data_IF_706448334358
#
_entry.id   IF_706448334358
#
_cell.length_a   1.000
_cell.length_b   1.000
_cell.length_c   1.000
_cell.angle_alpha   90.00
_cell.angle_beta   90.00
_cell.angle_gamma   90.00
#
_symmetry.space_group_name_H-M   'P 1'
#
loop_
_entity.id
_entity.type
_entity.pdbx_description
1 polymer ?
#
# COMPACT_ATOMS: atom_id res chain seq x y z
N UNK A 1 -14.18 -24.40 14.83
CA UNK A 1 -13.79 -23.15 13.88
C UNK A 1 -13.13 -22.99 13.03
N UNK A 2 -13.43 -22.42 11.85
CA UNK A 2 -12.17 -22.32 10.73
C UNK A 2 -10.67 -21.53 11.00
N UNK A 3 -9.68 -21.87 10.55
CA UNK A 3 -8.65 -21.00 11.24
C UNK A 3 -8.16 -19.93 9.68
N UNK A 4 -8.01 -18.79 10.29
CA UNK A 4 -7.55 -17.67 9.27
C UNK A 4 -6.43 -17.08 9.10
N UNK A 5 -5.97 -17.95 7.99
CA UNK A 5 -4.73 -18.04 7.67
C UNK A 5 -3.79 -16.58 6.16
N UNK A 6 -3.72 -15.57 6.99
CA UNK A 6 -3.10 -14.37 5.61
C UNK A 6 -2.14 -14.79 5.34
N UNK A 7 -2.00 -14.64 4.17
CA UNK A 7 -1.09 -14.84 2.98
C UNK A 7 -0.57 -14.00 2.27
N UNK A 8 0.48 -12.93 2.45
CA UNK A 8 0.79 -11.95 2.03
C UNK A 8 2.68 -11.90 1.69
N UNK A 9 2.65 -10.72 0.67
CA UNK A 9 4.47 -10.85 0.21
C UNK A 9 4.92 -9.91 -0.19
N UNK A 10 4.11 -8.66 0.48
CA UNK A 10 4.53 -7.28 0.17
C UNK A 10 4.37 -6.26 1.76
N UNK A 11 5.56 -5.49 1.26
CA UNK A 11 5.45 -4.35 2.93
C UNK A 11 3.78 -3.52 2.56
N UNK A 12 3.66 -3.28 1.39
CA UNK A 12 2.47 -2.34 1.42
C UNK A 12 1.33 -3.26 1.67
N UNK A 13 1.08 -4.97 1.44
CA UNK A 13 0.29 -5.28 1.98
C UNK A 13 -0.17 -5.63 3.43
N UNK A 14 1.22 -5.69 4.19
CA UNK A 14 1.35 -5.41 5.41
C UNK A 14 0.49 -4.09 6.16
N UNK A 15 0.65 -3.29 5.84
CA UNK A 15 0.50 -2.03 6.11
C UNK A 15 -0.91 -2.01 5.57
N UNK A 16 -1.85 -2.68 4.31
CA UNK A 16 -3.25 -2.25 4.91
C UNK A 16 -4.12 -3.67 5.69
N UNK A 17 -3.05 -4.66 5.82
CA UNK A 17 -3.74 -5.56 7.08
C UNK A 17 -3.40 -5.50 8.57
N UNK A 18 -2.29 -4.47 8.76
CA UNK A 18 -1.89 -4.46 10.12
C UNK A 18 -3.36 -3.95 10.90
N UNK A 19 -3.98 -3.02 10.63
CA UNK A 19 -5.71 -2.70 11.32
C UNK A 19 -6.63 -3.91 11.64
N UNK A 20 -6.17 -4.70 10.36
CA UNK A 20 -7.12 -5.98 10.56
C UNK A 20 -6.85 -7.08 10.95
N UNK A 21 -5.57 -7.13 11.42
CA UNK A 21 -4.67 -8.09 12.19
C UNK A 21 -5.18 -7.81 13.90
N UNK A 22 -4.51 -6.18 14.25
CA UNK A 22 -4.83 -5.99 15.18
C UNK A 22 -6.68 -5.76 15.67
N UNK A 23 -7.52 -5.31 14.95
CA UNK A 23 -8.78 -5.91 15.47
C UNK A 23 -9.14 -7.78 15.29
N UNK A 24 -8.63 -7.99 14.40
CA UNK A 24 -8.57 -9.93 15.30
C UNK A 24 -8.10 -10.42 16.13
N UNK A 25 -7.07 -10.06 16.87
CA UNK A 25 -6.31 -9.82 17.94
C UNK A 25 -7.02 -9.35 19.07
N UNK A 26 -8.40 -8.51 18.97
CA UNK A 26 -8.71 -7.84 19.57
C UNK A 26 -10.19 -8.83 19.95
N UNK A 27 -10.48 -9.05 18.85
CA UNK A 27 -11.99 -10.08 18.82
C UNK A 27 -11.60 -11.58 19.09
N UNK A 28 -10.09 -11.59 19.21
CA UNK A 28 -10.10 -12.90 19.60
C UNK A 28 -10.38 -13.67 18.50
N UNK A 29 -9.90 -13.67 17.02
CA UNK A 29 -9.99 -14.41 16.00
C UNK A 29 -8.90 -15.07 15.93
N UNK A 30 -8.56 -16.12 15.49
CA UNK A 30 -7.34 -17.21 15.82
C UNK A 30 -7.16 -16.67 14.67
N UNK A 31 -5.49 -16.62 14.03
CA UNK A 31 -4.96 -16.26 12.63
C UNK A 31 -3.75 -16.18 12.76
N UNK A 32 -2.87 -16.98 11.67
CA UNK A 32 -1.68 -16.84 11.47
C UNK A 32 -1.39 -16.12 9.99
N UNK A 33 -0.64 -15.24 9.69
CA UNK A 33 0.06 -14.68 9.21
C UNK A 33 1.36 -15.40 8.58
N UNK A 34 1.01 -16.04 7.30
CA UNK A 34 2.16 -16.62 6.59
C UNK A 34 3.19 -15.49 5.23
N UNK A 35 4.08 -14.84 5.25
CA UNK A 35 4.70 -13.76 4.71
C UNK A 35 5.47 -14.36 3.57
N UNK A 36 5.13 -14.68 2.51
CA UNK A 36 5.66 -15.33 1.04
C UNK A 36 7.08 -15.06 1.05
N UNK A 37 7.58 -13.21 1.11
CA UNK A 37 8.87 -12.68 0.71
C UNK A 37 9.08 -12.66 -0.88
N UNK A 38 8.24 -12.04 -1.29
CA UNK A 38 7.84 -11.75 -3.01
C UNK A 38 8.69 -10.48 -3.32
N UNK A 39 9.22 -9.78 -2.38
CA UNK A 39 10.41 -8.53 -2.25
C UNK A 39 11.07 -9.19 -1.26
N UNK A 40 12.63 -8.92 -1.02
CA UNK A 40 13.86 -9.36 -0.41
C UNK A 40 14.06 -8.05 0.64
N UNK A 41 12.35 -7.52 0.90
CA UNK A 41 12.69 -6.22 1.82
C UNK A 41 11.89 -7.18 3.61
N UNK A 42 12.66 -7.03 4.76
CA UNK A 42 12.32 -7.45 6.06
C UNK A 42 11.02 -6.97 6.42
N UNK A 43 9.92 -7.26 6.78
CA UNK A 43 9.22 -6.75 7.45
C UNK A 43 8.60 -6.49 9.24
N UNK A 44 10.15 -6.79 10.05
CA UNK A 44 10.20 -6.99 11.38
C UNK A 44 9.79 -5.49 11.97
N UNK A 45 10.60 -4.53 11.05
CA UNK A 45 10.28 -2.96 11.24
C UNK A 45 8.81 -2.32 11.39
N UNK A 46 7.90 -2.73 10.36
CA UNK A 46 7.01 -3.21 10.54
C UNK A 46 5.98 -3.52 11.20
N UNK A 47 5.90 -5.06 12.14
CA UNK A 47 5.76 -5.68 12.73
C UNK A 47 5.64 -4.60 14.29
N UNK A 48 6.75 -4.15 14.61
CA UNK A 48 7.29 -3.23 15.52
C UNK A 48 6.47 -1.92 15.32
N UNK A 49 6.10 -1.21 14.13
CA UNK A 49 5.92 0.05 14.20
C UNK A 49 4.30 -0.02 14.70
N UNK A 50 3.98 -1.14 14.06
CA UNK A 50 1.98 -0.81 14.37
C UNK A 50 2.20 -2.68 15.46
N UNK A 51 2.90 -2.63 16.39
CA UNK A 51 2.71 -3.45 17.36
C UNK A 51 2.25 -4.60 17.22
N UNK A 52 1.99 -5.73 15.90
CA UNK A 52 1.71 -6.65 15.82
C UNK A 52 1.84 -7.77 16.70
N UNK A 53 0.45 -8.09 17.33
CA UNK A 53 1.20 -9.42 18.18
C UNK A 53 0.50 -10.87 17.69
N UNK A 54 0.35 -10.63 15.80
CA UNK A 54 -0.06 -11.96 15.03
C UNK A 54 0.96 -12.75 15.35
N UNK A 55 0.89 -14.00 15.19
CA UNK A 55 1.71 -15.12 14.79
C UNK A 55 2.30 -15.03 13.21
N UNK A 56 3.24 -14.97 13.03
CA UNK A 56 4.29 -14.32 11.66
C UNK A 56 4.72 -15.93 11.29
N UNK A 57 4.73 -16.48 10.14
CA UNK A 57 5.25 -17.79 9.58
C UNK A 57 6.36 -16.82 8.52
N UNK A 58 7.66 -16.79 8.41
CA UNK A 58 8.62 -16.72 7.13
C UNK A 58 9.09 -17.99 6.52
N UNK A 59 9.28 -17.73 5.20
CA UNK A 59 9.85 -18.43 4.60
C UNK A 59 11.78 -18.98 5.10
N UNK A 60 12.15 -19.48 5.30
CA UNK A 60 13.30 -20.10 5.83
C UNK A 60 14.31 -19.60 4.60
N UNK A 61 14.25 -18.65 3.47
CA UNK A 61 15.18 -18.75 3.23
C UNK A 61 15.52 -16.85 2.34
N UNK A 62 15.93 -16.53 2.82
CA UNK A 62 16.73 -15.09 2.39
C UNK A 62 17.03 -15.23 1.16
N UNK A 63 16.47 -14.94 -0.10
CA UNK A 63 17.61 -14.90 -1.13
C UNK A 63 16.66 -13.53 -1.87
N UNK A 64 18.01 -12.48 -1.89
CA UNK A 64 17.33 -11.40 -3.26
C UNK A 64 16.65 -11.70 -4.47
N UNK A 65 16.20 -11.02 -4.97
CA UNK A 65 14.65 -11.17 -5.82
C UNK A 65 14.68 -10.64 -7.11
N UNK A 66 15.73 -9.95 -7.08
CA UNK A 66 15.79 -8.32 -8.21
C UNK A 66 15.63 -8.62 -9.93
N UNK A 67 14.96 -9.94 -10.28
CA UNK A 67 14.98 -10.43 -11.68
C UNK A 67 13.94 -11.06 -11.77
N UNK A 68 13.32 -10.61 -12.93
CA UNK A 68 11.76 -11.17 -13.67
C UNK A 68 12.15 -13.27 -13.55
N UNK A 69 13.65 -14.01 -13.79
CA UNK A 69 13.90 -15.10 -14.20
C UNK A 69 13.66 -15.65 -12.23
N UNK A 70 14.30 -14.84 -11.39
CA UNK A 70 14.25 -15.60 -10.06
C UNK A 70 13.07 -15.66 -9.10
N UNK A 71 12.23 -14.54 -9.98
CA UNK A 71 10.36 -14.58 -9.26
C UNK A 71 9.64 -15.54 -10.12
N UNK A 72 10.01 -15.96 -11.17
CA UNK A 72 9.92 -17.09 -12.22
C UNK A 72 9.90 -18.45 -11.29
N UNK A 73 11.26 -18.46 -11.27
CA UNK A 73 11.81 -19.85 -10.02
C UNK A 73 11.47 -19.72 -8.60
N UNK A 74 11.15 -18.75 -7.97
CA UNK A 74 10.21 -18.58 -6.82
C UNK A 74 8.60 -19.03 -6.68
N UNK A 75 8.05 -18.95 -7.58
CA UNK A 75 6.43 -19.31 -7.71
C UNK A 75 6.20 -20.44 -7.48
N UNK A 76 6.85 -21.55 -8.32
CA UNK A 76 6.45 -22.51 -7.93
C UNK A 76 6.88 -23.38 -6.44
N UNK A 77 8.12 -22.50 -5.91
CA UNK A 77 8.28 -23.07 -4.55
C UNK A 77 7.28 -22.87 -3.36
N UNK A 78 6.92 -21.25 -4.00
CA UNK A 78 6.28 -20.87 -3.01
C UNK A 78 4.61 -21.60 -3.05
N UNK A 79 4.56 -21.67 -3.87
CA UNK A 79 2.57 -22.54 -4.47
C UNK A 79 2.68 -23.99 -3.45
N UNK A 80 4.12 -24.81 -3.28
CA UNK A 80 4.21 -25.76 -3.31
C UNK A 80 4.27 -25.59 -1.68
N UNK A 81 4.95 -25.03 -1.22
CA UNK A 81 5.48 -24.59 0.53
C UNK A 81 3.68 -23.93 1.23
N UNK A 82 3.49 -22.75 -0.03
CA UNK A 82 2.09 -22.10 0.97
C UNK A 82 0.63 -23.65 0.68
N UNK A 83 0.74 -24.60 -0.18
CA UNK A 83 -0.21 -25.57 0.05
C UNK A 83 0.17 -26.28 0.73
N UNK A 84 1.19 -26.87 0.97
CA UNK A 84 1.49 -27.22 2.07
C UNK A 84 0.98 -27.08 3.73
N UNK A 85 1.01 -25.80 3.66
CA UNK A 85 1.16 -24.73 4.99
C UNK A 85 -0.97 -24.79 5.42
N UNK A 86 -1.13 -24.60 4.13
CA UNK A 86 -2.73 -24.87 4.28
C UNK A 86 -3.51 -26.03 4.24
N UNK A 87 -3.18 -26.79 3.75
CA UNK A 87 -3.28 -28.72 4.21
C UNK A 87 -2.83 -28.97 5.49
N UNK A 88 -1.59 -28.58 6.07
CA UNK A 88 -1.55 -28.53 7.16
C UNK A 88 -2.33 -28.42 8.37
N UNK A 89 -2.79 -27.32 8.14
CA UNK A 89 -3.79 -26.41 8.92
C UNK A 89 -5.05 -27.20 8.73
N UNK A 90 -5.52 -27.45 7.46
CA UNK A 90 -6.59 -28.19 7.34
C UNK A 90 -6.68 -29.51 8.02
N UNK A 91 -6.07 -30.47 8.36
CA UNK A 91 -5.53 -31.50 9.43
C UNK A 91 -5.87 -31.20 10.25
N UNK A 92 -5.10 -30.38 10.85
CA UNK A 92 -4.94 -30.00 12.23
C UNK A 92 -6.03 -29.38 12.97
N UNK A 93 -6.95 -28.91 11.97
CA UNK A 93 -8.05 -28.47 12.35
C UNK A 93 -9.63 -29.40 11.73
N UNK A 94 -9.57 -30.47 11.04
CA UNK A 94 -10.22 -30.88 10.24
C UNK A 94 -11.18 -30.27 9.77
N UNK A 95 -10.98 -28.66 9.35
CA UNK A 95 -12.36 -27.61 9.05
C UNK A 95 -11.56 -27.25 7.67
N UNK A 96 -12.33 -26.73 6.94
CA UNK A 96 -11.47 -25.80 5.62
C UNK A 96 -10.88 -24.44 6.28
N UNK A 97 -9.75 -24.35 6.19
CA UNK A 97 -9.54 -22.55 6.63
C UNK A 97 -9.41 -21.63 5.48
N UNK A 98 -9.82 -20.73 6.40
CA UNK A 98 -9.77 -19.32 5.48
C UNK A 98 -8.76 -18.84 5.06
N UNK A 99 -8.51 -18.73 4.05
CA UNK A 99 -7.29 -18.04 3.37
C UNK A 99 -7.44 -16.58 3.09
N UNK A 100 -6.89 -16.01 3.68
CA UNK A 100 -7.09 -14.49 3.37
C UNK A 100 -6.09 -13.93 2.65
N UNK A 101 -6.46 -13.44 1.22
CA UNK A 101 -5.24 -12.67 0.71
C UNK A 101 -5.77 -11.52 -0.23
N UNK A 102 -4.53 -10.45 0.04
CA UNK A 102 -4.65 -8.93 -0.14
C UNK A 102 -4.49 -8.89 -1.79
N UNK A 103 -5.56 -7.55 -2.10
CA UNK A 103 -4.71 -6.67 -3.50
C UNK A 103 -4.57 -7.75 -5.28
N UNK A 104 -3.49 -7.45 -5.59
CA UNK A 104 -3.24 -7.87 -6.55
C UNK A 104 -1.70 -8.68 -7.27
N UNK A 105 -1.30 -8.60 -6.24
CA UNK A 105 0.10 -9.34 -6.08
C UNK A 105 0.22 -10.45 -6.61
N UNK A 106 1.62 -11.59 -6.93
CA UNK A 106 1.70 -12.48 -7.95
C UNK A 106 1.69 -13.42 -6.24
N UNK A 107 1.92 -13.05 -4.83
CA UNK A 107 1.59 -13.43 -3.78
C UNK A 107 0.31 -13.85 -3.52
N UNK A 108 -1.24 -12.57 -3.41
CA UNK A 108 -2.45 -13.35 -3.74
C UNK A 108 -2.82 -14.49 -4.48
N UNK A 109 -1.99 -14.02 -5.54
CA UNK A 109 -2.52 -15.16 -6.78
C UNK A 109 -2.04 -16.78 -6.50
N UNK A 110 -1.16 -16.94 -6.03
CA UNK A 110 -0.27 -17.92 -5.43
C UNK A 110 -1.11 -18.30 -4.68
N UNK A 111 -1.56 -17.61 -3.37
CA UNK A 111 -2.16 -17.86 -1.99
C UNK A 111 -3.55 -18.50 -2.14
N UNK A 112 -4.26 -17.41 -3.19
CA UNK A 112 -5.44 -18.29 -3.27
C UNK A 112 -5.38 -19.59 -4.54
N UNK A 113 -4.32 -19.51 -5.02
CA UNK A 113 -4.41 -21.32 -5.90
C UNK A 113 -3.91 -22.07 -5.58
N UNK A 114 -2.82 -22.15 -4.56
CA UNK A 114 -2.82 -22.75 -3.66
C UNK A 114 -3.89 -23.22 -1.99
N UNK A 115 -4.72 -22.40 -1.77
CA UNK A 115 -5.79 -22.36 -0.96
C UNK A 115 -7.02 -23.21 -1.71
N UNK A 116 -7.19 -23.36 -2.55
CA UNK A 116 -8.47 -23.63 -3.98
C UNK A 116 -8.16 -25.07 -3.83
N UNK A 117 -6.31 -25.47 -4.16
CA UNK A 117 -5.90 -26.68 -4.61
C UNK A 117 -5.71 -27.43 -3.05
N UNK A 118 -5.26 -27.07 -2.02
CA UNK A 118 -5.68 -27.60 -0.50
C UNK A 118 -6.62 -28.07 -0.17
N UNK A 119 -7.85 -27.30 -0.91
CA UNK A 119 -9.20 -27.68 0.02
C UNK A 119 -9.63 -26.54 1.23
N UNK A 120 -8.72 -25.45 1.06
CA UNK A 120 -9.29 -24.08 1.92
C UNK A 120 -10.16 -22.95 1.15
N UNK A 121 -10.68 -21.77 1.51
CA UNK A 121 -11.77 -20.92 1.32
C UNK A 121 -10.87 -20.01 1.55
N UNK A 122 -10.97 -19.40 0.38
CA UNK A 122 -10.32 -18.01 -0.62
C UNK A 122 -11.07 -17.06 0.04
N UNK A 123 -10.33 -15.90 1.01
CA UNK A 123 -11.14 -14.62 1.24
C UNK A 123 -10.21 -13.41 0.56
N UNK A 124 -10.89 -12.32 -0.29
CA UNK A 124 -10.44 -11.66 -1.31
C UNK A 124 -10.36 -10.43 -0.75
N UNK A 125 -9.35 -9.48 0.04
CA UNK A 125 -9.45 -8.24 0.45
C UNK A 125 -9.33 -7.57 -0.48
N UNK A 126 -9.75 -6.00 -0.72
CA UNK A 126 -9.18 -5.17 -1.62
C UNK A 126 -9.90 -5.69 -2.79
N UNK A 127 -11.13 -6.87 -3.27
CA UNK A 127 -11.45 -7.35 -4.69
C UNK A 127 -12.30 -6.62 -4.84
N UNK A 128 -12.58 -6.72 -6.30
CA UNK A 128 -13.30 -6.01 -7.13
C UNK A 128 -13.04 -5.07 -8.29
N UNK A 129 -11.85 -4.28 -7.28
CA UNK A 129 -11.18 -2.60 -8.44
C UNK A 129 -10.43 -3.57 -9.22
N UNK A 130 -10.57 -2.48 -10.46
CA UNK A 130 -10.23 -2.67 -11.96
C UNK A 130 -9.86 -1.82 -12.37
N UNK A 131 -8.80 -1.41 -13.51
CA UNK A 131 -8.63 -0.43 -14.58
C UNK A 131 -9.43 -0.54 -15.60
N UNK A 132 -10.53 -1.74 -15.78
CA UNK A 132 -11.39 -1.94 -16.61
C UNK A 132 -10.33 -2.41 -17.92
N UNK A 133 -8.80 -1.96 -18.15
CA UNK A 133 -8.08 -2.46 -19.21
C UNK A 133 -7.28 -3.95 -18.67
N UNK A 134 -7.80 -4.75 -19.64
CA UNK A 134 -6.93 -6.10 -19.19
C UNK A 134 -5.21 -6.05 -19.03
N UNK A 135 -4.54 -5.43 -19.58
CA UNK A 135 -2.61 -4.93 -20.05
C UNK A 135 -2.69 -3.90 -18.80
N UNK A 136 -3.19 -2.85 -18.17
CA UNK A 136 -3.25 -1.93 -17.40
C UNK A 136 -3.82 -1.74 -16.44
N UNK A 137 -2.52 -1.60 -15.18
CA UNK A 137 -1.09 -2.18 -15.40
C UNK A 137 -0.85 -4.01 -15.40
N UNK A 138 -0.18 -3.94 -15.98
CA UNK A 138 0.33 -5.38 -16.36
C UNK A 138 1.30 -5.82 -15.35
N UNK A 139 1.66 -7.08 -14.95
CA UNK A 139 0.45 -8.27 -14.93
C UNK A 139 -0.57 -8.07 -13.95
N UNK A 140 -0.62 -7.10 -13.50
CA UNK A 140 -1.54 -6.86 -12.21
C UNK A 140 -3.25 -6.99 -11.98
N UNK A 141 -3.08 -6.31 -13.08
CA UNK A 141 -4.51 -6.59 -13.69
C UNK A 141 -5.23 -7.95 -14.07
N UNK A 142 -4.49 -8.50 -14.54
CA UNK A 142 -4.92 -10.17 -15.12
C UNK A 142 -4.72 -11.15 -13.85
N UNK A 143 -3.82 -11.11 -12.78
CA UNK A 143 -3.47 -10.96 -11.40
C UNK A 143 -4.89 -11.33 -10.57
N UNK A 144 -5.41 -9.60 -10.57
CA UNK A 144 -6.19 -9.34 -10.25
C UNK A 144 -7.90 -10.57 -10.72
N UNK A 145 -7.59 -10.20 -11.67
CA UNK A 145 -9.11 -11.29 -12.33
C UNK A 145 -8.99 -12.37 -12.20
N UNK A 146 -7.81 -12.99 -11.81
CA UNK A 146 -7.30 -14.75 -12.02
C UNK A 146 -8.36 -14.97 -10.46
N UNK A 147 -7.73 -14.02 -9.71
CA UNK A 147 -8.11 -14.23 -8.00
C UNK A 147 -9.41 -13.88 -7.50
N UNK A 148 -10.30 -13.15 -8.57
CA UNK A 148 -11.60 -12.62 -8.33
C UNK A 148 -12.21 -14.25 -8.70
N UNK A 149 -11.94 -14.53 -9.51
CA UNK A 149 -12.42 -15.99 -9.67
C UNK A 149 -12.29 -17.37 -9.23
N UNK A 150 -11.21 -17.43 -8.23
CA UNK A 150 -10.82 -17.82 -7.18
C UNK A 150 -11.52 -17.96 -5.77
N UNK A 151 -11.57 -16.60 -5.95
CA UNK A 151 -12.26 -16.38 -4.79
C UNK A 151 -13.57 -16.95 -4.07
N UNK A 152 -13.59 -17.21 -2.86
CA UNK A 152 -15.09 -17.87 -2.50
C UNK A 152 -15.72 -16.58 -1.58
N UNK A 153 -15.15 -15.79 -1.06
CA UNK A 153 -15.66 -14.49 -0.23
C UNK A 153 -14.66 -13.14 -0.55
N UNK A 154 -15.32 -12.00 -1.20
CA UNK A 154 -15.00 -10.87 -1.08
C UNK A 154 -15.24 -9.61 -0.49
N UNK A 155 -14.63 -9.12 0.03
CA UNK A 155 -14.52 -7.92 0.61
C UNK A 155 -14.07 -6.60 -0.11
N UNK A 156 -14.89 -5.55 -0.61
CA UNK A 156 -14.89 -4.41 -1.51
C UNK A 156 -15.04 -3.44 -0.87
N UNK A 157 -14.32 -2.38 -1.19
CA UNK A 157 -13.56 -1.02 -0.68
C UNK A 157 -14.74 0.31 -1.18
N UNK A 158 -15.43 -0.30 -2.37
CA UNK A 158 -16.82 0.71 -2.86
C UNK A 158 -17.51 0.09 -3.78
N UNK A 159 -18.58 0.92 -4.37
CA UNK A 159 -19.36 0.08 -4.45
C UNK A 159 -19.64 -0.56 -5.74
N UNK A 160 -18.62 0.09 -7.16
CA UNK A 160 -18.44 -0.46 -8.15
C UNK A 160 -17.86 -1.47 -8.40
N UNK A 161 -16.32 -2.17 -6.86
CA UNK A 161 -16.08 -3.06 -6.65
C UNK A 161 -16.88 -4.38 -6.27
N UNK A 162 -17.55 -3.59 -5.28
CA UNK A 162 -18.70 -4.71 -4.82
C UNK A 162 -19.90 -5.25 -5.71
N UNK A 163 -20.45 -4.42 -6.63
CA UNK A 163 -21.33 -5.04 -7.74
C UNK A 163 -20.33 -5.35 -8.51
N UNK A 164 -19.41 -5.53 -9.05
CA UNK A 164 -18.25 -6.33 -9.61
C UNK A 164 -18.63 -7.69 -9.27
N UNK A 165 -18.01 -7.90 -7.89
CA UNK A 165 -18.07 -8.82 -7.50
C UNK A 165 -19.52 -10.07 -7.35
N UNK A 166 -19.80 -9.55 -6.57
CA UNK A 166 -21.38 -9.78 -6.94
C UNK A 166 -21.98 -10.44 -8.16
N UNK A 167 -21.51 -9.57 -9.02
CA UNK A 167 -21.81 -10.84 -10.42
C UNK A 167 -21.14 -11.72 -10.46
N UNK A 168 -20.02 -12.32 -9.85
CA UNK A 168 -19.74 -13.40 -9.91
C UNK A 168 -20.20 -14.67 -8.91
N UNK A 169 -20.84 -15.82 -10.14
CA UNK A 169 -21.21 -16.61 -9.65
C UNK A 169 -20.52 -17.54 -8.64
N UNK A 170 -20.81 -17.70 -7.11
CA UNK A 170 -20.30 -18.64 -6.09
C UNK A 170 -19.12 -17.76 -5.05
N UNK A 171 -19.15 -16.54 -5.68
CA UNK A 171 -18.88 -15.41 -4.80
C UNK A 171 -19.85 -14.69 -3.89
N UNK A 172 -19.28 -14.92 -2.84
CA UNK A 172 -20.13 -13.97 -1.35
C UNK A 172 -19.41 -12.58 -1.64
N UNK A 173 -20.03 -11.49 -2.18
CA UNK A 173 -19.30 -10.05 -1.33
C UNK A 173 -19.84 -9.21 -0.35
N UNK A 174 -19.04 -8.75 0.59
CA UNK A 174 -18.96 -7.82 1.42
C UNK A 174 -19.03 -6.41 1.38
N UNK A 175 -19.22 -5.15 1.17
CA UNK A 175 -18.97 -3.80 1.07
C UNK A 175 -18.33 -3.25 2.38
N UNK A 176 -16.85 -2.70 2.19
CA UNK A 176 -16.31 -2.68 3.88
C UNK A 176 -16.30 -0.89 3.91
N UNK A 177 -16.72 -0.22 2.66
CA UNK A 177 -16.95 1.08 2.64
C UNK A 177 -16.10 1.75 2.37
N UNK A 178 -14.32 1.69 2.69
CA UNK A 178 -13.92 1.57 2.63
C UNK A 178 -12.29 1.18 2.64
N UNK A 179 -11.06 1.29 1.95
CA UNK A 179 -10.00 0.78 2.09
C UNK A 179 -9.88 0.35 3.32
N UNK A 180 -8.96 -0.55 4.14
CA UNK A 180 -8.38 -0.79 5.22
C UNK A 180 -6.89 0.20 5.39
N UNK A 181 -6.46 0.90 4.04
CA UNK A 181 -5.56 1.70 4.53
C UNK A 181 -6.25 3.12 5.36
N UNK A 182 -8.13 3.15 5.42
CA UNK A 182 -8.16 4.47 5.76
C UNK A 182 -7.92 4.10 7.73
N UNK A 183 -7.97 2.99 7.95
CA UNK A 183 -7.69 2.31 9.24
C UNK A 183 -6.09 2.58 9.98
N UNK A 184 -5.41 2.06 8.65
CA UNK A 184 -4.07 2.36 9.01
C UNK A 184 -3.39 3.73 9.48
N UNK A 185 -4.36 4.71 8.55
CA UNK A 185 -3.54 6.03 8.46
C UNK A 185 -4.11 6.93 9.95
N UNK A 186 -5.59 6.30 10.49
CA UNK A 186 -6.28 6.44 11.76
C UNK A 186 -5.09 6.03 12.89
N UNK A 187 -4.70 4.51 12.84
CA UNK A 187 -3.86 4.48 13.66
C UNK A 187 -2.48 5.37 13.64
N UNK A 188 -1.86 5.47 12.79
CA UNK A 188 -0.48 6.11 12.82
C UNK A 188 -0.67 7.43 13.04
N UNK A 189 -1.60 7.98 12.75
CA UNK A 189 -2.15 9.83 13.74
C UNK A 189 -2.85 9.27 15.01
N UNK A 190 -3.31 8.15 15.09
CA UNK A 190 -3.36 8.48 16.48
C UNK A 190 -2.65 8.69 17.69
N UNK A 191 -1.39 8.03 17.22
CA UNK A 191 -0.25 7.96 18.06
C UNK A 191 0.92 9.63 18.27
N UNK A 192 0.54 10.36 17.37
CA UNK A 192 1.01 11.20 17.03
C UNK A 192 0.74 12.83 18.34
N UNK A 193 1.59 13.16 19.36
CA UNK A 193 0.93 13.93 20.09
C UNK A 193 0.47 15.15 19.37
N UNK A 194 0.96 15.55 18.68
CA UNK A 194 0.85 16.71 17.49
C UNK A 194 -0.31 16.36 16.07
N UNK A 195 -1.06 16.28 16.26
CA UNK A 195 -2.46 16.02 15.22
C UNK A 195 -2.97 17.65 14.42
N UNK A 196 -2.88 18.75 14.74
CA UNK A 196 -3.20 19.58 14.14
C UNK A 196 -2.47 20.74 14.16
N UNK A 197 -2.32 20.89 12.61
CA UNK A 197 -1.45 22.40 12.26
C UNK A 197 -1.13 21.86 10.81
N UNK A 198 -1.13 22.75 10.21
CA UNK A 198 0.02 22.56 8.72
C UNK A 198 1.25 23.60 8.99
N UNK A 199 2.00 21.91 9.19
CA UNK A 199 3.25 22.33 8.88
C UNK A 199 4.18 23.81 8.04
N UNK A 200 4.75 24.08 7.65
CA UNK A 200 5.37 25.15 6.99
C UNK A 200 6.64 24.50 5.97
N UNK A 201 6.62 22.86 5.90
CA UNK A 201 7.14 22.18 5.06
C UNK A 201 6.62 21.26 3.91
N UNK A 202 7.03 20.97 2.99
CA UNK A 202 6.92 19.93 1.97
C UNK A 202 7.35 18.62 2.35
N UNK A 203 6.75 17.67 1.93
CA UNK A 203 7.22 16.12 1.59
C UNK A 203 8.34 15.66 0.37
N UNK A 204 9.26 14.95 -0.12
CA UNK A 204 9.46 14.45 -1.04
C UNK A 204 9.77 13.34 -0.67
N UNK A 205 8.67 11.86 -1.39
CA UNK A 205 8.75 11.02 -1.77
C UNK A 205 9.36 10.11 -3.06
N UNK A 206 10.13 10.26 -3.76
CA UNK A 206 10.53 9.59 -5.17
C UNK A 206 10.73 8.57 -4.94
N UNK A 207 10.65 7.45 -5.83
CA UNK A 207 11.00 6.46 -5.22
C UNK A 207 10.52 5.05 -7.08
N UNK A 208 9.77 5.55 -7.72
CA UNK A 208 9.49 4.72 -8.93
C UNK A 208 10.75 4.29 -10.26
N UNK A 209 10.69 3.20 -10.46
CA UNK A 209 11.78 3.10 -12.03
C UNK A 209 11.89 4.18 -12.63
N UNK A 210 10.79 4.75 -13.35
CA UNK A 210 10.56 5.60 -14.87
C UNK A 210 11.66 7.18 -14.15
N UNK A 211 11.22 7.40 -12.69
CA UNK A 211 11.93 8.88 -11.94
C UNK A 211 13.05 8.37 -11.79
N UNK A 212 13.56 7.41 -11.54
CA UNK A 212 14.77 7.22 -10.77
C UNK A 212 16.17 6.44 -11.56
N UNK A 213 15.63 5.79 -12.98
CA UNK A 213 16.44 4.73 -13.80
C UNK A 213 16.85 6.00 -14.59
N UNK A 214 16.28 7.07 -14.99
CA UNK A 214 16.80 7.79 -16.32
C UNK A 214 17.35 9.20 -15.17
N UNK A 215 18.81 9.39 -15.54
CA UNK A 215 19.18 10.26 -14.95
C UNK A 215 18.85 11.98 -15.09
N UNK A 216 18.49 12.15 -16.77
CA UNK A 216 17.84 13.11 -17.22
C UNK A 216 16.34 13.48 -16.27
N UNK A 217 15.22 12.41 -15.95
CA UNK A 217 14.35 12.37 -15.42
C UNK A 217 14.21 13.04 -14.03
N UNK A 218 15.62 12.17 -13.11
CA UNK A 218 15.52 12.35 -11.87
C UNK A 218 16.48 13.88 -11.29
N UNK A 219 17.30 14.44 -12.32
CA UNK A 219 18.09 15.36 -12.42
C UNK A 219 16.27 16.97 -12.75
N UNK A 220 15.76 16.44 -13.37
CA UNK A 220 14.37 17.53 -13.59
C UNK A 220 13.32 17.27 -12.30
N UNK A 221 13.44 16.54 -11.82
CA UNK A 221 12.86 16.44 -10.20
C UNK A 221 13.52 17.05 -8.97
N UNK A 222 14.74 16.88 -9.06
CA UNK A 222 15.85 17.98 -8.18
C UNK A 222 15.98 18.99 -8.09
N UNK A 223 15.62 19.78 -9.60
CA UNK A 223 15.89 20.60 -9.91
C UNK A 223 14.16 21.25 -9.29
N UNK A 224 13.00 20.91 -9.67
CA UNK A 224 11.70 20.99 -9.31
C UNK A 224 11.97 21.16 -7.34
N UNK A 225 12.70 20.14 -7.13
CA UNK A 225 12.74 20.36 -5.38
C UNK A 225 13.66 21.13 -4.88
N UNK A 226 14.59 21.46 -5.33
CA UNK A 226 15.55 22.98 -4.99
C UNK A 226 14.65 24.08 -5.50
N UNK A 227 14.41 24.30 -6.36
CA UNK A 227 13.22 25.13 -6.64
C UNK A 227 11.99 25.41 -5.47
N UNK A 228 11.50 24.47 -5.67
CA UNK A 228 10.60 24.19 -4.24
C UNK A 228 11.34 24.45 -2.75
N UNK A 229 12.09 24.58 -2.22
CA UNK A 229 12.82 24.97 -1.48
C UNK A 229 12.65 26.20 -1.09
N UNK A 230 12.82 27.21 -1.98
CA UNK A 230 12.65 29.03 -1.48
C UNK A 230 11.56 28.66 -1.44
N UNK A 231 10.32 28.14 -1.06
CA UNK A 231 9.30 28.45 -0.39
C UNK A 231 8.94 27.89 0.66
N UNK A 232 9.81 27.36 1.38
CA UNK A 232 10.04 26.72 2.59
C UNK A 232 10.48 24.97 2.81
N UNK A 233 11.05 24.73 3.94
CA UNK A 233 11.93 23.52 3.64
C UNK A 233 10.88 22.23 3.11
N UNK A 234 11.98 21.78 2.11
CA UNK A 234 11.85 20.29 1.76
C UNK A 234 12.41 19.07 2.48
N UNK A 235 11.54 18.42 3.27
CA UNK A 235 11.91 17.23 3.60
C UNK A 235 11.91 16.00 2.45
N UNK A 236 13.03 15.11 2.28
CA UNK A 236 13.07 14.47 0.96
C UNK A 236 13.72 13.21 1.98
N UNK A 237 12.90 11.83 2.05
CA UNK A 237 12.37 11.15 2.24
C UNK A 237 12.81 10.07 1.20
N UNK A 238 13.99 9.52 1.83
CA UNK A 238 15.06 8.94 0.64
C UNK A 238 14.70 7.27 0.52
N UNK A 239 14.22 6.55 -0.63
CA UNK A 239 14.18 5.05 -0.32
C UNK A 239 15.33 4.61 -0.74
N UNK A 240 15.83 3.54 -0.79
CA UNK A 240 17.37 3.30 -0.30
C UNK A 240 18.16 3.49 -1.91
N UNK A 241 16.98 2.71 -3.12
CA UNK A 241 17.33 2.86 -4.69
C UNK A 241 17.43 4.41 -5.07
N UNK A 242 16.14 5.33 -4.61
CA UNK A 242 16.80 6.42 -4.44
C UNK A 242 18.15 7.25 -4.41
N UNK A 243 18.23 7.18 -3.19
CA UNK A 243 19.48 7.52 -2.65
C UNK A 243 20.63 6.72 -3.62
N UNK A 244 20.52 5.37 -4.03
CA UNK A 244 21.67 4.63 -4.64
C UNK A 244 21.42 5.62 -6.26
N UNK A 245 20.52 5.97 -6.70
CA UNK A 245 21.14 6.82 -7.93
C UNK A 245 20.93 7.96 -8.16
N UNK A 246 21.03 8.71 -6.73
CA UNK A 246 21.22 10.30 -6.66
C UNK A 246 22.57 10.33 -6.32
N UNK A 247 23.24 9.36 -5.52
CA UNK A 247 24.91 9.10 -5.75
C UNK A 247 25.78 9.06 -7.19
N UNK A 248 24.99 7.89 -7.61
CA UNK A 248 25.82 6.99 -9.26
C UNK A 248 25.61 8.62 -9.84
N UNK A 249 24.36 9.47 -10.11
CA UNK A 249 24.25 10.63 -10.57
C UNK A 249 25.13 11.79 -10.30
N UNK A 250 25.41 11.90 -9.42
CA UNK A 250 26.08 12.75 -8.92
C UNK A 250 25.14 14.10 -8.24
N UNK A 251 23.58 13.50 -8.05
CA UNK A 251 22.47 14.85 -7.64
C UNK A 251 22.64 14.82 -5.97
N UNK A 252 23.40 13.86 -5.23
CA UNK A 252 22.98 13.73 -4.15
C UNK A 252 23.83 14.81 -3.67
N UNK A 253 24.67 15.50 -3.76
CA UNK A 253 25.29 16.40 -3.60
C UNK A 253 24.80 17.64 -3.62
N UNK A 254 23.97 18.28 -4.74
CA UNK A 254 23.32 19.32 -5.00
C UNK A 254 22.17 19.52 -4.07
N UNK A 255 21.24 17.98 -3.98
CA UNK A 255 20.38 18.44 -2.71
C UNK A 255 20.94 18.59 -1.67
N UNK A 256 22.01 17.77 -0.90
CA UNK A 256 22.91 18.39 0.08
C UNK A 256 23.16 19.69 0.42
N UNK A 257 23.96 20.34 -0.77
CA UNK A 257 24.11 21.74 -0.76
C UNK A 257 22.96 22.66 -0.88
N UNK A 258 21.94 22.28 -1.15
CA UNK A 258 20.59 23.50 -1.68
C UNK A 258 20.43 24.02 -0.13
N UNK A 259 20.07 25.12 0.17
CA UNK A 259 19.40 25.54 2.05
C UNK A 259 17.95 25.10 1.63
N UNK A 260 17.51 24.75 2.55
CA UNK A 260 16.11 24.07 2.59
C UNK A 260 15.72 23.17 2.36
N UNK A 261 16.52 22.28 1.77
CA UNK A 261 16.65 20.75 1.68
C UNK A 261 17.29 20.05 2.85
N UNK A 262 15.99 19.07 3.47
CA UNK A 262 16.13 18.03 4.41
C UNK A 262 16.34 17.01 3.67
N UNK A 263 17.64 15.77 3.83
CA UNK A 263 17.60 14.70 3.27
C UNK A 263 16.92 13.75 4.38
N UNK A 264 16.27 13.20 4.58
CA UNK A 264 16.08 11.99 5.75
C UNK A 264 16.29 10.59 5.02
N UNK A 265 16.81 9.62 6.02
CA UNK A 265 16.68 8.39 5.44
C UNK A 265 15.39 7.78 5.32
N UNK A 266 14.98 6.62 5.30
CA UNK A 266 13.78 5.91 5.40
C UNK A 266 12.98 6.15 6.79
N UNK A 267 12.07 6.50 6.96
CA UNK A 267 11.53 7.08 8.57
C UNK A 267 10.53 5.82 8.88
N UNK A 268 10.31 5.49 10.04
CA UNK A 268 8.87 4.51 10.22
C UNK A 268 7.86 4.93 9.70
N UNK A 269 6.64 4.01 9.38
CA UNK A 269 5.72 4.22 8.58
C UNK A 269 4.61 5.48 8.73
N UNK A 270 4.23 4.60 10.37
CA UNK A 270 3.62 5.96 10.90
C UNK A 270 4.23 6.77 11.19
N UNK A 271 5.26 7.60 11.46
CA UNK A 271 6.11 8.58 11.67
C UNK A 271 6.05 8.96 10.32
N UNK A 272 5.95 8.71 8.82
CA UNK A 272 6.33 9.30 7.67
C UNK A 272 5.10 9.77 7.49
N UNK A 273 3.37 9.04 7.89
CA UNK A 273 2.44 9.20 7.87
C UNK A 273 1.95 10.53 8.37
N UNK A 274 2.79 10.90 9.73
CA UNK A 274 2.69 12.22 10.41
C UNK A 274 3.20 13.32 9.84
N UNK A 275 4.62 12.55 9.33
CA UNK A 275 5.38 14.24 8.70
C UNK A 275 4.66 14.79 7.48
N UNK A 276 3.96 13.88 6.66
CA UNK A 276 2.89 13.75 5.69
C UNK A 276 1.81 14.47 5.69
N UNK A 277 0.77 14.09 7.16
CA UNK A 277 -0.27 14.83 7.24
C UNK A 277 -0.20 16.32 7.91
N UNK A 278 1.22 17.02 8.42
CA UNK A 278 1.68 18.47 8.35
C UNK A 278 2.02 18.57 7.88
N UNK A 279 2.03 18.65 6.42
CA UNK A 279 3.02 19.03 5.23
C UNK A 279 2.06 20.02 4.21
N UNK A 280 2.53 21.18 3.85
CA UNK A 280 1.83 22.28 3.08
C UNK A 280 1.60 21.34 1.82
N UNK A 281 2.40 20.60 1.05
CA UNK A 281 2.40 19.74 0.12
C UNK A 281 3.51 18.88 0.19
N UNK A 282 2.61 17.48 -0.51
CA UNK A 282 3.82 15.93 -0.82
C UNK A 282 3.81 16.05 -2.29
N UNK A 283 5.34 15.48 -2.65
CA UNK A 283 5.19 15.70 -3.88
C UNK A 283 5.58 13.90 -3.75
N UNK A 284 5.13 13.55 -4.48
CA UNK A 284 5.41 11.88 -4.63
C UNK A 284 4.85 11.19 -5.91
N UNK A 285 5.43 9.97 -6.28
CA UNK A 285 5.09 9.01 -7.25
C UNK A 285 4.74 7.40 -6.88
N UNK A 286 4.45 7.68 -5.58
CA UNK A 286 3.96 6.49 -4.93
C UNK A 286 1.84 5.86 -4.93
N UNK A 287 1.63 5.02 -5.24
CA UNK A 287 0.29 4.62 -5.23
C UNK A 287 -0.21 4.66 -4.16
N UNK A 288 0.32 4.26 -2.75
CA UNK A 288 -0.17 4.04 -1.78
C UNK A 288 -0.09 5.70 -0.80
N UNK A 289 0.61 6.48 -0.97
CA UNK A 289 1.11 7.68 -0.61
C UNK A 289 -0.41 8.43 -1.19
N UNK A 290 -0.65 8.02 -2.46
CA UNK A 290 -1.83 8.79 -2.95
C UNK A 290 -3.29 8.51 -2.30
N UNK A 291 -3.30 7.50 -2.30
CA UNK A 291 -4.43 7.27 -1.24
C UNK A 291 -4.82 7.44 0.06
N UNK A 292 -3.09 7.46 1.05
CA UNK A 292 -3.34 8.08 2.32
C UNK A 292 -3.38 9.79 2.32
N UNK A 293 -2.86 10.29 1.57
CA UNK A 293 -3.12 11.87 0.74
C UNK A 293 -4.52 11.97 0.72
N UNK A 294 -5.41 11.35 -0.02
CA UNK A 294 -6.22 11.63 -0.22
C UNK A 294 -7.31 11.33 0.99
N UNK A 295 -7.03 10.43 2.19
CA UNK A 295 -7.88 10.51 3.35
C UNK A 295 -7.33 11.80 4.21
N UNK A 296 -6.19 12.28 3.82
CA UNK A 296 -5.75 13.21 4.97
C UNK A 296 -6.11 14.49 4.47
N UNK A 297 -6.41 14.70 2.99
CA UNK A 297 -6.87 16.17 2.47
C UNK A 297 -5.60 16.89 2.55
N UNK A 298 -4.30 16.15 2.52
CA UNK A 298 -3.12 17.06 1.93
C UNK A 298 -2.84 17.76 0.84
N UNK A 299 -2.58 18.31 0.42
CA UNK A 299 -1.88 18.67 -1.09
C UNK A 299 -1.05 17.53 -1.51
N UNK A 300 -1.07 16.94 -3.10
CA UNK A 300 -0.22 16.17 -2.97
C UNK A 300 -0.35 16.46 -5.12
N UNK A 301 0.82 16.08 -5.16
CA UNK A 301 1.46 16.54 -6.81
C UNK A 301 2.06 14.94 -7.17
N UNK A 302 1.86 14.23 -8.25
CA UNK A 302 2.42 13.32 -8.59
C UNK A 302 3.09 13.51 -9.81
N UNK A 303 4.35 13.07 -8.94
CA UNK A 303 5.19 13.11 -10.58
C UNK A 303 4.99 11.17 -11.27
N UNK A 304 3.70 11.34 -12.35
CA UNK A 304 3.66 10.44 -12.90
C UNK A 304 2.94 10.35 -14.07
N UNK A 305 2.69 9.86 -15.29
CA UNK A 305 2.05 10.09 -16.22
C UNK A 305 0.10 10.14 -15.90
N UNK A 306 -0.08 8.67 -15.07
CA UNK A 306 -1.18 8.36 -14.90
C UNK A 306 -1.28 8.03 -13.50
N UNK A 307 -2.44 7.61 -13.01
CA UNK A 307 -2.80 6.53 -11.97
C UNK A 307 -4.13 5.41 -11.94
N UNK A 308 -3.92 4.47 -11.50
CA UNK A 308 -4.62 3.26 -11.79
C UNK A 308 -5.75 3.58 -10.54
N UNK A 309 -5.56 4.56 -9.77
CA UNK A 309 -6.16 5.10 -8.77
C UNK A 309 -6.66 6.41 -8.80
N UNK A 310 -8.22 6.05 -8.97
CA UNK A 310 -8.45 7.72 -8.56
C UNK A 310 -8.61 8.55 -7.63
N UNK A 311 -8.11 8.04 -6.57
CA UNK A 311 -8.36 8.60 -5.35
C UNK A 311 -7.50 9.98 -4.86
N UNK A 312 -8.32 11.19 -4.80
CA UNK A 312 -8.16 12.55 -4.35
C UNK A 312 -7.76 13.50 -5.79
N UNK A 313 -7.78 12.48 -6.86
CA UNK A 313 -7.39 13.18 -8.15
C UNK A 313 -8.70 14.22 -8.40
N UNK A 314 -7.94 15.69 -8.90
CA UNK A 314 -8.95 16.77 -8.96
C UNK A 314 -9.57 17.27 -8.00
N UNK A 315 -9.21 16.54 -6.99
CA UNK A 315 -9.34 16.85 -5.35
C UNK A 315 -8.63 18.24 -4.66
N UNK A 316 -7.78 17.36 -4.05
CA UNK A 316 -6.38 17.63 -3.22
C UNK A 316 -5.34 16.87 -4.17
N UNK A 317 -5.32 16.14 -5.11
CA UNK A 317 -4.54 15.76 -6.14
C UNK A 317 -4.24 15.95 -6.90
N UNK A 318 -3.15 16.71 -7.80
CA UNK A 318 -2.88 17.04 -9.01
C UNK A 318 -1.39 16.17 -9.64
N UNK A 319 -1.55 15.54 -11.45
CA UNK A 319 -0.21 15.45 -11.65
C UNK A 319 0.57 16.54 -11.79
N UNK A 320 1.98 16.57 -11.93
CA UNK A 320 2.76 17.42 -12.03
C UNK A 320 2.48 17.90 -13.70
N UNK A 321 2.21 17.02 -14.47
CA UNK A 321 2.54 17.75 -16.22
C UNK A 321 0.86 18.63 -16.06
N UNK A 322 0.27 18.41 -15.38
CA UNK A 322 -1.23 19.08 -15.49
C UNK A 322 -0.70 20.44 -14.68
N UNK A 323 0.54 20.87 -14.29
CA UNK A 323 0.38 22.53 -13.73
C UNK A 323 1.61 22.78 -14.50
N UNK A 324 1.18 24.07 -15.70
CA UNK A 324 2.04 24.44 -16.71
C UNK A 324 3.04 25.41 -16.07
N UNK A 325 3.17 26.19 -14.61
CA UNK A 325 4.12 26.72 -13.89
C UNK A 325 5.11 25.73 -13.52
N UNK A 326 6.20 26.87 -12.93
CA UNK A 326 7.29 26.05 -11.84
C UNK A 326 6.26 25.68 -10.89
N UNK A 327 6.78 24.72 -9.74
CA UNK A 327 6.43 24.61 -8.68
C UNK A 327 6.30 25.68 -7.80
N UNK A 328 7.46 26.72 -7.35
CA UNK A 328 6.99 27.61 -6.64
C UNK A 328 6.23 29.03 -7.00
N UNK A 329 5.79 28.97 -8.10
CA UNK A 329 5.31 30.07 -8.80
C UNK A 329 3.76 29.83 -8.74
N UNK A 330 3.30 28.05 -8.52
CA UNK A 330 2.08 27.53 -8.57
C UNK A 330 1.91 27.32 -6.67
N UNK A 331 2.68 27.09 -6.26
CA UNK A 331 2.53 27.71 -4.68
C UNK A 331 2.36 29.17 -4.23
N UNK A 332 3.29 30.42 -4.54
CA UNK A 332 3.05 31.72 -4.76
C UNK A 332 1.35 32.17 -5.02
N UNK A 333 0.84 31.56 -6.29
CA UNK A 333 0.06 31.82 -6.87
C UNK A 333 -1.32 31.18 -5.75
N UNK A 334 -1.04 30.42 -4.65
CA UNK A 334 -2.00 29.95 -3.71
C UNK A 334 -2.62 28.42 -4.59
N UNK A 335 -2.18 27.93 -5.61
CA UNK A 335 -2.35 26.52 -6.03
C UNK A 335 -2.35 24.92 -5.19
N UNK A 336 -1.75 25.39 -3.65
CA UNK A 336 -2.11 24.40 -2.67
C UNK A 336 -3.20 24.65 -1.46
N UNK A 337 -3.49 25.92 -1.62
CA UNK A 337 -4.65 26.46 -0.36
C UNK A 337 -6.20 25.51 -1.51
N UNK A 338 -5.89 25.69 -2.73
CA UNK A 338 -7.24 25.48 -3.61
C UNK A 338 -6.99 24.14 -4.02
N UNK A 339 -6.28 22.90 -3.55
CA UNK A 339 -6.53 21.96 -3.43
C UNK A 339 -6.18 21.45 -1.64
N UNK A 340 -5.95 21.71 -1.00
CA UNK A 340 -6.34 21.35 0.58
C UNK A 340 -7.67 21.46 0.90
N UNK A 341 -8.00 19.75 0.88
CA UNK A 341 -9.59 19.50 1.84
C UNK A 341 -9.30 19.33 3.14
N UNK A 342 -10.52 18.96 3.77
CA UNK A 342 -10.79 18.12 4.98
C UNK A 342 -10.28 16.85 5.40
N UNK A 343 -10.14 16.33 6.62
CA UNK A 343 -9.64 15.18 6.81
C UNK A 343 -10.78 14.15 6.16
N UNK A 344 -10.66 13.26 5.73
CA UNK A 344 -11.97 12.23 5.84
C UNK A 344 -11.66 11.02 7.10
N UNK A 345 -10.42 11.06 7.74
CA UNK A 345 -10.55 10.48 8.97
C UNK A 345 -12.03 10.26 10.42
N UNK A 346 -12.53 11.28 9.83
CA UNK A 346 -13.49 11.35 10.73
C UNK A 346 -15.14 10.92 10.64
N UNK A 347 -14.76 10.37 9.19
CA UNK A 347 -15.90 9.10 8.52
C UNK A 347 -16.14 7.67 9.62
N UNK A 348 -17.14 7.71 9.92
CA UNK A 348 -17.49 6.58 10.53
C UNK A 348 -17.28 5.56 10.14
N UNK A 349 -17.20 4.75 8.98
CA UNK A 349 -16.79 3.43 8.13
C UNK A 349 -15.37 3.12 9.43
N UNK A 350 -15.59 1.95 9.46
CA UNK A 350 -14.57 0.92 9.55
C UNK A 350 -14.09 -0.25 9.55
N UNK A 351 -13.61 -0.27 8.01
CA UNK A 351 -13.41 -1.18 6.72
C UNK A 351 -12.76 -2.32 7.84
N UNK A 352 -11.54 -2.00 8.16
CA UNK A 352 -10.95 -3.55 9.40
C UNK A 352 -12.19 -4.04 10.35
N UNK A 353 -13.04 -3.32 11.23
CA UNK A 353 -14.01 -4.06 11.54
C UNK A 353 -14.83 -4.71 11.04
N UNK A 354 -15.35 -4.27 9.79
CA UNK A 354 -16.68 -5.14 8.86
C UNK A 354 -15.71 -6.01 8.72
N UNK A 355 -14.17 -6.26 7.83
CA UNK A 355 -13.54 -7.63 7.76
C UNK A 355 -13.27 -8.61 8.63
N UNK A 356 -13.10 -7.94 9.85
CA UNK A 356 -13.05 -8.88 10.93
C UNK A 356 -14.58 -9.50 11.22
N UNK A 357 -15.67 -8.70 11.55
CA UNK A 357 -16.83 -9.17 11.70
C UNK A 357 -17.27 -10.34 10.20
N UNK A 358 -16.55 -10.21 9.40
CA UNK A 358 -16.98 -10.87 8.12
C UNK A 358 -16.26 -12.20 8.26
N UNK A 359 -15.16 -12.02 8.49
CA UNK A 359 -13.92 -13.35 8.86
C UNK A 359 -14.57 -14.33 9.96
N UNK A 360 -15.19 -13.35 10.96
CA UNK A 360 -15.76 -14.12 12.09
C UNK A 360 -16.98 -15.23 11.89
N UNK A 361 -17.69 -14.19 11.06
CA UNK A 361 -19.04 -15.02 10.45
C UNK A 361 -18.79 -16.16 9.75
N UNK A 362 -17.45 -16.36 8.17
CA UNK A 362 -17.13 -17.09 7.94
C UNK A 362 -16.85 -18.44 8.66
N UNK A 363 -15.84 -17.91 9.86
CA UNK A 363 -15.16 -19.24 10.05
C UNK A 363 -16.18 -19.76 11.21
N UNK A 364 -16.97 -19.86 11.35
CA UNK A 364 -18.20 -20.56 11.95
C UNK A 364 -18.77 -21.89 10.81
#
# INVERSE_FOLDING_TARGET
MRQCLFVIGTRAQLVKIAPVLTAAVSDGLEHIVWFTGQHDESIDDLIADFELQSQFVHPASKQERSSVLRLLTWLPGTFFRCRKFIKTAREETGDAPLVVVHGDTLSTFVGALAARTAGGLVVHLESGLSSGRIFEPFPEEILRRLTFRLSHFALCPNDEAFARMQAIKGVEAVHTGENTLLDCVRFALDRQENRTGTGDHFVASIHRFGNIYKESTLAAIVDELIGLSLEGTVIFVLHPATEQRLRKYGLYHRLEQAPGISLSPRIPYTEFLGVMGRARCVISDGGSNQEELSYLGVPAILFRECSERPDGIGENIIFRHDIEQALPDFVRSGGLERLRRDSRLDDPVQPSGITVDALARWSK
#
